data_IF_808236788438
#
_entry.id   IF_808236788438
#
_cell.length_a   1.000
_cell.length_b   1.000
_cell.length_c   1.000
_cell.angle_alpha   90.00
_cell.angle_beta   90.00
_cell.angle_gamma   90.00
#
_symmetry.space_group_name_H-M   'P 1'
#
loop_
_entity.id
_entity.type
_entity.pdbx_description
1 polymer ?
#
# COMPACT_ATOMS: atom_id res chain seq x y z
N UNK A 1 -30.40 33.04 -44.58
CA UNK A 1 -31.19 31.87 -44.26
C UNK A 1 -29.88 31.00 -44.48
N UNK A 2 -29.36 30.81 -43.32
CA UNK A 2 -28.90 29.96 -41.61
C UNK A 2 -29.36 28.45 -42.39
N UNK A 3 -29.15 27.37 -42.04
CA UNK A 3 -28.11 26.88 -40.96
C UNK A 3 -27.18 25.82 -41.45
N UNK A 4 -25.70 25.80 -41.00
CA UNK A 4 -25.61 24.83 -40.08
C UNK A 4 -24.19 25.43 -39.67
N UNK A 5 -23.80 26.05 -38.79
CA UNK A 5 -22.49 25.83 -37.40
C UNK A 5 -22.57 24.91 -36.75
N UNK A 6 -21.56 23.66 -37.03
CA UNK A 6 -21.15 22.38 -36.17
C UNK A 6 -19.93 22.59 -35.82
N UNK A 7 -19.62 23.03 -34.32
CA UNK A 7 -18.70 22.47 -33.66
C UNK A 7 -17.41 23.23 -33.59
N UNK A 8 -17.55 24.49 -32.75
CA UNK A 8 -16.35 24.81 -32.33
C UNK A 8 -16.17 23.24 -30.89
N UNK A 9 -14.60 22.41 -31.41
CA UNK A 9 -14.36 21.27 -31.13
C UNK A 9 -12.77 22.02 -30.38
N UNK A 10 -13.79 22.94 -28.99
CA UNK A 10 -12.73 23.49 -27.69
C UNK A 10 -11.87 22.18 -27.60
N UNK A 11 -10.30 22.22 -28.27
CA UNK A 11 -9.09 21.64 -27.53
C UNK A 11 -8.91 22.19 -26.16
N UNK A 12 -10.19 21.96 -25.45
CA UNK A 12 -9.35 22.34 -24.07
C UNK A 12 -7.84 21.25 -24.16
N UNK A 13 -6.73 21.81 -23.86
CA UNK A 13 -6.10 21.81 -23.49
C UNK A 13 -6.21 20.99 -21.84
N UNK A 14 -6.48 19.66 -21.76
CA UNK A 14 -6.67 18.96 -20.51
C UNK A 14 -4.80 19.98 -19.59
N UNK A 15 -4.76 20.89 -19.23
CA UNK A 15 -3.50 21.43 -18.61
C UNK A 15 -3.04 19.66 -18.22
N UNK A 16 -1.50 19.02 -18.48
CA UNK A 16 -1.07 17.81 -18.53
C UNK A 16 -0.26 18.71 -17.32
N UNK A 17 -1.05 18.54 -15.73
CA UNK A 17 -0.11 18.93 -14.82
C UNK A 17 0.85 18.30 -15.03
N UNK A 18 2.14 18.26 -15.19
CA UNK A 18 3.40 17.92 -15.35
C UNK A 18 4.32 18.35 -14.43
N UNK A 19 5.11 17.95 -13.44
CA UNK A 19 5.73 18.14 -12.51
C UNK A 19 7.00 17.33 -12.13
N UNK A 20 8.19 17.69 -11.53
CA UNK A 20 8.96 17.55 -11.23
C UNK A 20 9.52 17.80 -9.78
N UNK A 21 9.58 16.63 -9.09
CA UNK A 21 10.41 17.02 -7.21
C UNK A 21 11.80 16.78 -7.15
N UNK A 22 12.90 17.23 -6.89
CA UNK A 22 13.91 16.56 -6.88
C UNK A 22 14.78 16.57 -5.41
N UNK A 23 15.80 15.76 -5.18
CA UNK A 23 16.48 16.26 -4.18
C UNK A 23 15.86 16.29 -2.37
N UNK A 24 14.43 15.68 -2.76
CA UNK A 24 13.58 15.93 -1.25
C UNK A 24 14.08 14.85 -0.15
N UNK A 25 14.19 15.07 1.15
CA UNK A 25 14.34 14.31 2.15
C UNK A 25 13.38 14.14 3.07
N UNK A 26 12.52 13.36 3.26
CA UNK A 26 11.06 13.21 3.74
C UNK A 26 10.51 12.30 4.52
N UNK A 27 10.64 12.44 6.14
CA UNK A 27 10.39 11.28 6.99
C UNK A 27 9.02 11.50 7.91
N UNK A 28 8.28 10.22 7.39
CA UNK A 28 6.66 10.46 7.83
C UNK A 28 6.33 9.33 8.60
N UNK A 29 5.54 8.84 9.25
CA UNK A 29 4.89 8.18 10.33
C UNK A 29 3.75 7.75 10.20
N UNK A 30 2.15 8.69 10.51
CA UNK A 30 0.95 8.02 10.33
C UNK A 30 0.06 8.08 9.00
N UNK A 31 0.85 8.92 8.00
CA UNK A 31 0.71 9.20 7.11
C UNK A 31 1.26 9.20 6.06
N UNK A 32 0.84 8.92 4.46
CA UNK A 32 1.34 9.27 3.17
C UNK A 32 2.56 10.78 3.15
N UNK A 33 3.41 10.00 2.92
CA UNK A 33 4.63 11.01 2.58
C UNK A 33 4.31 11.92 1.55
N UNK A 34 4.18 11.13 0.21
CA UNK A 34 3.50 11.65 -0.77
C UNK A 34 2.24 11.08 -1.61
N UNK A 35 1.43 11.58 -1.47
CA UNK A 35 0.15 11.68 -2.54
C UNK A 35 0.17 12.34 -3.49
N UNK A 36 -0.29 11.24 -4.69
CA UNK A 36 0.13 11.74 -6.18
C UNK A 36 -1.51 11.85 -7.07
N UNK A 37 -2.51 12.40 -6.88
CA UNK A 37 -3.52 12.79 -7.46
C UNK A 37 -3.30 13.56 -8.69
N UNK A 38 -3.80 12.40 -9.91
CA UNK A 38 -3.79 13.16 -10.87
C UNK A 38 -2.27 13.56 -11.69
N UNK A 39 -2.64 14.16 -13.21
CA UNK A 39 -1.51 14.30 -13.62
C UNK A 39 -0.07 13.65 -14.10
N UNK A 40 0.87 14.10 -14.45
CA UNK A 40 2.14 13.25 -15.10
C UNK A 40 3.28 13.67 -13.81
N UNK A 41 3.54 13.25 -12.97
CA UNK A 41 4.69 13.47 -11.67
C UNK A 41 6.09 12.34 -12.01
N UNK A 42 7.36 13.67 -11.61
CA UNK A 42 8.87 12.56 -11.57
C UNK A 42 8.93 13.11 -10.08
N UNK A 43 9.68 12.31 -9.25
CA UNK A 43 9.93 12.40 -8.41
C UNK A 43 11.43 11.87 -8.54
N UNK A 44 12.64 12.03 -8.70
CA UNK A 44 13.99 12.64 -8.42
C UNK A 44 15.12 12.37 -7.28
N UNK A 45 16.12 11.30 -7.12
CA UNK A 45 17.14 11.59 -6.16
C UNK A 45 16.17 11.96 -5.02
N UNK A 46 15.55 11.25 -4.56
CA UNK A 46 14.23 11.55 -3.04
C UNK A 46 14.86 10.17 -2.23
N UNK A 47 15.06 11.03 -0.85
CA UNK A 47 15.03 9.88 0.41
C UNK A 47 13.84 9.77 1.43
N UNK A 48 12.45 9.01 1.01
CA UNK A 48 11.38 8.93 1.31
C UNK A 48 11.21 7.79 2.76
N UNK A 49 11.78 7.78 4.28
CA UNK A 49 11.91 7.07 4.81
C UNK A 49 10.40 7.36 5.96
N UNK A 50 10.13 6.17 6.61
CA UNK A 50 9.21 5.87 7.67
C UNK A 50 10.22 6.56 9.03
N UNK A 51 9.80 7.20 10.44
CA UNK A 51 10.60 6.98 11.02
C UNK A 51 9.91 6.05 12.38
N UNK A 52 8.98 4.93 12.23
CA UNK A 52 8.25 4.05 12.84
C UNK A 52 7.89 2.74 11.71
N UNK A 53 8.38 1.36 11.61
CA UNK A 53 7.82 0.61 10.91
C UNK A 53 6.50 -0.20 11.42
N UNK A 54 6.49 0.26 12.73
CA UNK A 54 5.15 -0.90 12.92
C UNK A 54 3.64 -0.04 13.42
N UNK A 55 3.58 0.99 12.42
CA UNK A 55 2.32 1.89 12.68
C UNK A 55 2.56 3.18 10.78
N UNK A 56 2.91 2.74 10.34
CA UNK A 56 3.48 3.18 9.21
C UNK A 56 2.56 3.20 7.79
N UNK A 57 1.97 4.06 7.02
CA UNK A 57 1.15 4.04 6.07
C UNK A 57 2.42 3.66 4.67
N UNK A 58 1.42 3.85 3.04
CA UNK A 58 2.06 4.07 2.65
C UNK A 58 3.22 5.08 2.30
N UNK A 59 4.42 4.95 2.05
CA UNK A 59 5.52 6.56 1.46
C UNK A 59 5.08 6.80 0.61
N UNK A 60 4.77 6.43 -0.40
CA UNK A 60 3.55 6.94 -1.48
C UNK A 60 2.61 6.64 -2.02
N UNK A 61 1.44 6.98 -2.46
CA UNK A 61 0.37 6.92 -2.84
C UNK A 61 0.41 7.55 -4.13
N UNK A 62 -0.49 6.67 -5.42
CA UNK A 62 -1.15 7.29 -6.28
C UNK A 62 -2.49 6.87 -6.44
N UNK A 63 -3.20 7.70 -6.88
CA UNK A 63 -5.02 8.15 -6.91
C UNK A 63 -5.20 8.78 -8.25
N UNK A 64 -6.48 8.60 -8.30
CA UNK A 64 -6.95 9.32 -9.57
C UNK A 64 -6.21 9.40 -11.12
N UNK A 65 -5.94 8.41 -11.35
CA UNK A 65 -5.47 8.20 -12.30
C UNK A 65 -3.73 9.08 -12.43
N UNK A 66 -3.44 9.35 -11.65
CA UNK A 66 -2.01 9.63 -11.68
C UNK A 66 -0.95 8.77 -12.18
N UNK A 67 0.09 9.47 -12.96
CA UNK A 67 1.47 8.84 -13.09
C UNK A 67 2.77 9.37 -12.68
N UNK A 68 2.87 8.46 -11.93
CA UNK A 68 4.27 8.56 -11.25
C UNK A 68 5.22 8.04 -11.97
N UNK A 69 6.84 8.56 -12.33
CA UNK A 69 7.95 8.35 -12.46
C UNK A 69 9.00 8.52 -11.09
N UNK A 70 9.78 7.19 -10.67
CA UNK A 70 10.19 7.27 -9.64
C UNK A 70 11.88 6.98 -10.24
N UNK A 71 12.99 7.90 -10.05
CA UNK A 71 14.10 7.95 -10.52
C UNK A 71 15.23 7.75 -9.85
N UNK A 72 16.15 7.24 -9.34
CA UNK A 72 17.11 7.35 -8.39
C UNK A 72 16.59 7.43 -7.06
N UNK A 73 15.52 7.31 -6.44
CA UNK A 73 14.82 7.38 -4.75
C UNK A 73 14.98 6.35 -4.01
N UNK A 74 15.39 6.44 -2.66
CA UNK A 74 15.32 5.49 -1.74
C UNK A 74 13.86 5.47 -0.83
N UNK A 75 13.67 4.78 -0.38
CA UNK A 75 12.78 3.92 0.12
C UNK A 75 12.61 3.28 1.10
N UNK A 76 12.24 3.66 2.25
CA UNK A 76 12.76 2.78 3.85
C UNK A 76 11.43 2.79 4.86
N UNK A 77 11.32 1.43 5.37
CA UNK A 77 11.06 1.10 6.69
C UNK A 77 9.15 1.45 6.67
N UNK A 78 8.74 1.39 5.66
CA UNK A 78 7.16 1.84 5.64
C UNK A 78 6.64 0.22 5.25
N UNK A 79 5.08 0.58 5.75
CA UNK A 79 4.65 -0.85 5.65
C UNK A 79 3.89 -1.21 4.15
N UNK A 80 4.52 -0.25 2.96
CA UNK A 80 4.32 -0.14 1.88
C UNK A 80 5.13 0.86 1.38
N UNK A 81 6.30 0.85 0.22
CA UNK A 81 7.02 1.81 -0.08
C UNK A 81 5.95 2.74 -1.17
N UNK A 82 5.16 1.88 -2.39
CA UNK A 82 4.50 2.57 -3.09
C UNK A 82 3.26 2.23 -3.55
N UNK A 83 1.71 2.69 -3.40
CA UNK A 83 0.84 2.01 -3.39
C UNK A 83 0.36 2.89 -4.67
N UNK A 84 -0.50 2.05 -5.72
CA UNK A 84 -0.63 2.12 -6.37
C UNK A 84 -2.33 1.84 -7.04
N UNK A 85 -3.30 2.77 -7.08
CA UNK A 85 -4.97 2.30 -6.55
C UNK A 85 -4.80 2.07 -8.73
N UNK A 86 -6.22 1.80 -8.90
CA UNK A 86 -7.07 1.40 -9.98
C UNK A 86 -6.68 2.63 -10.98
N UNK A 87 -6.32 2.33 -12.26
CA UNK A 87 -6.14 3.13 -13.27
C UNK A 87 -4.43 4.12 -12.89
N UNK A 88 -3.70 4.05 -11.89
CA UNK A 88 -2.81 4.57 -11.78
C UNK A 88 -1.85 4.07 -12.71
N UNK A 89 -0.39 5.04 -12.91
CA UNK A 89 0.50 4.45 -13.68
C UNK A 89 2.16 4.62 -12.61
N UNK A 90 2.53 3.44 -12.28
CA UNK A 90 3.89 3.85 -11.57
C UNK A 90 5.26 3.46 -12.53
N UNK A 91 6.34 4.26 -12.63
CA UNK A 91 7.53 3.47 -13.16
C UNK A 91 8.20 4.06 -12.65
N UNK A 92 9.11 2.82 -11.93
CA UNK A 92 10.39 3.40 -10.94
C UNK A 92 11.78 2.41 -11.18
N UNK A 93 12.37 3.55 -11.86
CA UNK A 93 13.80 3.59 -12.27
C UNK A 93 15.08 3.57 -11.20
N UNK A 94 15.58 2.40 -11.19
CA UNK A 94 17.09 2.93 -10.51
C UNK A 94 16.85 3.27 -8.83
N UNK A 95 15.68 2.63 -8.26
CA UNK A 95 14.99 3.23 -6.83
C UNK A 95 15.44 2.12 -6.07
N UNK A 96 15.87 1.91 -4.88
CA UNK A 96 16.02 1.19 -3.59
C UNK A 96 15.13 1.61 -2.52
N UNK A 97 14.15 0.35 -2.77
CA UNK A 97 13.22 -0.06 -1.53
C UNK A 97 13.92 -1.01 -0.12
N UNK A 98 13.98 -0.86 1.00
CA UNK A 98 14.58 -0.98 1.84
C UNK A 98 13.43 -1.26 3.04
N UNK A 99 13.27 -2.55 3.82
CA UNK A 99 12.83 -2.51 5.24
C UNK A 99 11.39 -2.32 4.97
N UNK A 100 10.44 -3.30 3.71
CA UNK A 100 9.37 -2.93 3.49
C UNK A 100 8.60 -4.05 3.75
N UNK A 101 7.12 -3.98 4.29
CA UNK A 101 6.13 -5.50 4.13
C UNK A 101 5.90 -5.51 3.05
N UNK A 102 5.14 -4.66 1.64
CA UNK A 102 5.59 -4.42 0.68
C UNK A 102 6.05 -3.05 -0.44
N UNK A 103 7.03 -3.49 -0.81
CA UNK A 103 7.77 -2.44 -1.95
C UNK A 103 7.03 -2.22 -2.26
N UNK A 104 6.06 -2.27 -3.58
CA UNK A 104 5.21 -2.15 -4.46
C UNK A 104 3.93 -2.98 -4.41
N UNK A 105 2.21 -2.29 -4.25
CA UNK A 105 1.65 -2.28 -3.66
C UNK A 105 0.40 -2.36 -4.96
N UNK A 106 -0.32 -2.77 -5.23
CA UNK A 106 -1.36 -2.29 -6.47
C UNK A 106 -3.17 -3.08 -5.65
N UNK A 107 -3.24 -2.05 -5.70
CA UNK A 107 -5.43 -1.91 -5.15
C UNK A 107 -6.27 -2.01 -6.82
N UNK A 108 -7.13 -2.93 -7.15
CA UNK A 108 -7.48 -3.27 -8.07
C UNK A 108 -6.76 -2.82 -9.77
N UNK A 109 -5.46 -3.16 -9.84
CA UNK A 109 -4.67 -3.10 -10.84
C UNK A 109 -3.96 -1.87 -11.75
N UNK A 110 -4.07 -1.83 -13.12
CA UNK A 110 -3.22 -0.37 -13.28
C UNK A 110 -1.69 -1.00 -13.94
N UNK A 111 -0.70 -0.18 -14.19
CA UNK A 111 0.02 -0.34 -14.68
C UNK A 111 1.51 -0.22 -13.67
N UNK A 112 2.10 -0.91 -13.90
CA UNK A 112 3.83 -0.76 -13.17
C UNK A 112 5.04 -1.12 -13.78
N UNK A 113 5.55 -0.19 -14.32
CA UNK A 113 7.22 -0.20 -14.81
C UNK A 113 8.49 -0.42 -13.61
N UNK A 114 8.97 -1.32 -13.44
CA UNK A 114 10.36 -1.65 -12.56
C UNK A 114 11.70 -2.16 -13.39
N UNK A 115 12.21 -0.73 -13.14
CA UNK A 115 13.65 -1.18 -14.21
C UNK A 115 14.96 -1.03 -13.27
N UNK A 116 15.46 -1.71 -13.35
CA UNK A 116 16.86 -1.66 -12.43
C UNK A 116 16.92 -1.07 -11.19
N UNK A 117 15.71 -1.74 -10.36
CA UNK A 117 15.53 -0.96 -8.74
C UNK A 117 16.17 -2.72 -7.87
N UNK A 118 16.58 -1.89 -6.30
CA UNK A 118 17.17 -2.58 -6.07
C UNK A 118 16.07 -2.60 -4.70
N UNK A 119 15.93 -4.25 -4.07
CA UNK A 119 14.74 -4.49 -3.34
C UNK A 119 15.79 -5.60 -2.14
N UNK A 120 15.95 -4.68 -0.97
CA UNK A 120 16.22 -5.46 0.14
C UNK A 120 15.78 -5.48 1.36
N UNK A 121 15.59 -6.71 2.33
CA UNK A 121 14.47 -6.76 3.08
C UNK A 121 13.48 -6.22 3.54
N UNK A 122 12.84 -6.72 2.21
CA UNK A 122 11.66 -6.73 1.68
C UNK A 122 10.95 -8.09 2.59
N UNK A 123 9.29 -8.34 2.79
CA UNK A 123 8.60 -9.77 3.02
C UNK A 123 8.42 -10.24 1.69
N UNK A 124 7.93 -8.85 0.26
CA UNK A 124 7.56 -9.11 -1.32
C UNK A 124 7.87 -7.38 -1.51
N UNK A 125 9.09 -7.68 -2.91
CA UNK A 125 9.36 -6.62 -3.60
C UNK A 125 7.92 -6.00 -4.14
N UNK A 126 7.12 -7.32 -4.68
CA UNK A 126 5.63 -6.67 -5.48
C UNK A 126 4.72 -8.18 -4.73
N UNK A 127 3.65 -6.71 -4.67
CA UNK A 127 2.29 -7.46 -4.28
C UNK A 127 1.37 -6.85 -5.12
N UNK A 128 1.02 -7.63 -6.15
CA UNK A 128 0.22 -7.04 -7.38
C UNK A 128 -0.97 -8.18 -7.57
N UNK A 129 -2.08 -7.02 -8.01
CA UNK A 129 -3.19 -7.15 -8.37
C UNK A 129 -3.10 -8.47 -9.77
N UNK A 130 -4.01 -9.41 -10.14
CA UNK A 130 -4.54 -9.69 -11.47
C UNK A 130 -4.98 -8.94 -12.21
N UNK A 131 -5.11 -7.89 -12.37
CA UNK A 131 -5.39 -7.29 -13.52
C UNK A 131 -4.44 -6.35 -13.39
N UNK A 132 -3.35 -6.31 -12.99
CA UNK A 132 -2.24 -5.47 -13.43
C UNK A 132 -1.06 -5.55 -14.58
N UNK A 133 -0.79 -4.83 -15.48
CA UNK A 133 -0.24 -5.17 -16.34
C UNK A 133 1.21 -4.09 -16.45
N UNK A 134 2.17 -4.89 -17.02
CA UNK A 134 3.98 -4.31 -17.06
C UNK A 134 4.60 -4.89 -17.02
N UNK A 135 5.93 -4.31 -16.43
CA UNK A 135 7.15 -5.25 -16.08
C UNK A 135 7.95 -5.29 -14.79
N UNK A 136 8.77 -5.93 -14.42
CA UNK A 136 9.87 -5.88 -13.52
C UNK A 136 11.50 -6.26 -14.60
N UNK A 137 11.94 -5.58 -14.94
CA UNK A 137 13.53 -6.04 -15.63
C UNK A 137 14.59 -5.22 -14.90
N UNK A 138 15.78 -6.36 -14.71
CA UNK A 138 16.92 -5.58 -14.71
C UNK A 138 17.24 -5.64 -12.46
N UNK A 139 16.10 -5.83 -11.78
CA UNK A 139 16.02 -5.61 -10.64
C UNK A 139 17.29 -6.76 -9.83
N UNK A 140 17.66 -6.18 -8.59
CA UNK A 140 18.59 -7.00 -7.26
C UNK A 140 17.42 -7.00 -6.61
N UNK A 141 17.20 -8.17 -6.51
CA UNK A 141 16.42 -8.76 -5.05
C UNK A 141 16.58 -9.84 -3.75
N UNK A 142 16.76 -9.30 -3.07
CA UNK A 142 17.05 -10.11 -1.53
C UNK A 142 15.37 -11.07 -1.43
N UNK A 143 15.84 -12.26 -1.42
CA UNK A 143 14.51 -13.11 -1.53
C UNK A 143 13.50 -13.29 -2.46
N UNK A 144 12.19 -12.88 -2.22
CA UNK A 144 11.32 -13.16 -3.04
C UNK A 144 10.64 -12.15 -3.60
N UNK A 145 11.05 -12.02 -5.32
CA UNK A 145 10.12 -10.66 -6.11
C UNK A 145 8.43 -10.47 -5.87
N UNK A 146 8.17 -11.86 -5.54
CA UNK A 146 6.30 -12.04 -5.28
C UNK A 146 6.30 -12.13 -3.73
N UNK A 147 6.80 -12.60 -3.00
CA UNK A 147 6.97 -13.65 -1.54
C UNK A 147 5.59 -14.22 -1.62
N UNK A 148 4.70 -14.43 -1.12
CA UNK A 148 3.64 -15.08 -1.12
C UNK A 148 2.28 -15.08 -2.04
N UNK A 149 2.42 -14.25 -2.68
CA UNK A 149 1.40 -13.46 -4.07
C UNK A 149 2.06 -14.00 -5.24
N UNK A 150 1.05 -14.68 -5.99
CA UNK A 150 1.14 -15.53 -7.28
C UNK A 150 1.52 -14.04 -8.44
N UNK A 151 2.28 -14.25 -9.02
CA UNK A 151 2.72 -13.63 -10.26
C UNK A 151 1.49 -12.78 -11.19
N UNK A 152 1.59 -11.79 -11.31
CA UNK A 152 -0.25 -11.93 -12.26
C UNK A 152 0.22 -12.02 -13.54
N UNK A 153 -0.50 -12.80 -14.55
CA UNK A 153 -0.44 -13.32 -15.83
C UNK A 153 -0.16 -11.97 -17.33
N UNK A 154 -0.13 -10.76 -16.87
CA UNK A 154 0.03 -10.03 -18.02
C UNK A 154 1.01 -9.33 -17.23
N UNK A 155 1.80 -9.95 -16.12
CA UNK A 155 3.12 -9.19 -15.68
C UNK A 155 4.18 -9.59 -15.74
N UNK A 156 4.90 -9.59 -16.43
CA UNK A 156 6.27 -9.60 -17.20
C UNK A 156 7.29 -9.57 -16.10
N UNK A 157 8.46 -10.70 -15.54
CA UNK A 157 9.52 -10.87 -15.47
C UNK A 157 10.68 -10.86 -16.13
N UNK A 158 12.04 -10.16 -16.48
CA UNK A 158 12.87 -10.70 -17.52
C UNK A 158 14.57 -9.98 -16.37
N UNK A 159 15.33 -10.61 -16.46
CA UNK A 159 16.58 -10.07 -16.16
C UNK A 159 16.82 -10.05 -14.63
N UNK A 160 16.07 -10.45 -14.12
CA UNK A 160 16.27 -10.08 -12.24
C UNK A 160 16.97 -10.88 -11.52
N UNK A 161 17.86 -10.11 -11.14
CA UNK A 161 18.82 -11.26 -10.20
C UNK A 161 18.73 -11.25 -8.63
N UNK A 162 18.47 -12.67 -8.11
CA UNK A 162 18.36 -12.56 -6.75
C UNK A 162 19.49 -13.00 -5.95
N UNK A 163 19.70 -12.19 -4.95
CA UNK A 163 21.33 -12.20 -4.18
C UNK A 163 20.53 -13.16 -2.96
N UNK A 164 21.71 -14.19 -2.67
CA UNK A 164 21.54 -15.31 -1.54
C UNK A 164 21.43 -14.43 -0.61
N UNK A 165 20.42 -15.25 0.46
CA UNK A 165 20.94 -14.16 1.47
C UNK A 165 22.15 -14.86 2.63
N UNK A 166 22.85 -13.46 2.92
CA UNK A 166 24.36 -14.06 3.86
C UNK A 166 23.91 -14.77 4.84
N UNK A 167 24.38 -16.09 4.30
CA UNK A 167 24.12 -17.12 5.30
C UNK A 167 25.31 -17.40 6.55
N UNK A 168 25.04 -16.46 7.55
CA UNK A 168 26.44 -16.12 8.37
C UNK A 168 26.93 -17.89 8.89
N UNK A 169 27.66 -18.20 8.09
CA UNK A 169 28.31 -19.55 8.52
C UNK A 169 29.25 -19.19 10.04
N UNK A 170 29.26 -19.05 11.07
CA UNK A 170 29.43 -18.37 12.24
C UNK A 170 28.22 -18.88 12.93
N UNK A 171 27.79 -19.88 12.93
CA UNK A 171 27.67 -20.84 14.66
C UNK A 171 27.98 -22.59 14.67
N UNK A 172 29.77 -21.94 15.21
CA UNK A 172 30.65 -23.27 15.49
C UNK A 172 29.81 -23.62 16.95
N UNK A 173 28.78 -24.91 16.97
CA UNK A 173 28.60 -25.52 17.57
C UNK A 173 29.67 -26.20 18.47
N UNK A 174 30.36 -25.32 19.36
CA UNK A 174 31.19 -25.60 20.58
C UNK A 174 30.27 -26.55 21.56
N UNK A 175 30.14 -27.78 21.20
CA UNK A 175 29.46 -28.82 22.52
C UNK A 175 30.36 -29.33 23.15
N UNK A 176 31.17 -28.82 24.55
CA UNK A 176 31.81 -29.22 25.46
C UNK A 176 30.72 -29.02 26.28
N UNK A 177 30.47 -30.69 26.61
CA UNK A 177 30.24 -30.98 27.88
C UNK A 177 31.14 -30.34 29.14
N UNK A 178 30.71 -30.09 30.61
CA UNK A 178 31.49 -30.41 31.52
C UNK A 178 30.29 -30.57 32.85
N UNK A 179 30.36 -31.40 33.55
CA UNK A 179 29.51 -31.70 34.43
C UNK A 179 29.95 -31.03 35.91
N UNK A 180 28.67 -30.27 36.55
CA UNK A 180 29.35 -30.02 37.73
C UNK A 180 27.60 -30.15 38.81
N UNK A 181 27.71 -31.27 39.78
CA UNK A 181 27.49 -31.78 41.26
C UNK A 181 26.21 -30.60 41.89
N UNK A 182 25.15 -31.06 41.67
CA UNK A 182 24.47 -30.51 43.24
C UNK A 182 25.20 -29.78 44.37
N UNK A 183 24.03 -28.76 44.79
CA UNK A 183 24.62 -28.50 46.35
C UNK A 183 23.16 -27.67 46.59
N UNK A 184 22.02 -28.54 47.15
CA UNK A 184 20.72 -28.61 47.91
C UNK A 184 20.91 -27.73 49.21
N UNK A 185 20.77 -26.23 49.06
CA UNK A 185 20.18 -25.66 50.30
C UNK A 185 18.67 -25.66 50.44
N UNK A 186 18.18 -25.94 51.33
CA UNK A 186 17.13 -25.81 51.53
C UNK A 186 16.96 -24.80 52.80
N UNK A 187 15.70 -23.64 52.82
CA UNK A 187 15.48 -22.95 54.12
C UNK A 187 14.90 -21.95 53.56
N UNK A 188 13.66 -21.62 54.06
CA UNK A 188 12.44 -21.43 54.48
C UNK A 188 11.75 -19.81 54.40
N UNK A 189 10.52 -20.41 54.01
CA UNK A 189 9.33 -19.83 54.42
C UNK A 189 9.25 -18.14 53.95
N UNK A 190 8.06 -17.62 53.59
CA UNK A 190 7.24 -16.26 53.34
C UNK A 190 6.40 -16.32 52.33
N UNK A 191 5.42 -16.99 51.94
CA UNK A 191 4.28 -16.06 52.45
C UNK A 191 3.43 -15.58 51.30
N UNK A 192 2.12 -15.94 51.07
CA UNK A 192 1.18 -15.10 50.84
C UNK A 192 1.34 -13.85 49.02
N UNK A 193 0.73 -14.61 47.98
CA UNK A 193 -0.40 -13.92 47.28
C UNK A 193 -0.91 -14.31 45.81
N UNK A 194 -1.85 -15.26 45.87
CA UNK A 194 -2.61 -16.22 44.80
C UNK A 194 -2.99 -15.19 43.69
N UNK A 195 -2.84 -15.30 42.75
CA UNK A 195 -3.49 -14.94 41.41
C UNK A 195 -4.43 -14.97 41.42
N UNK A 196 -5.51 -13.38 41.12
CA UNK A 196 -6.70 -13.52 39.97
C UNK A 196 -6.26 -12.24 39.38
N UNK A 197 -6.04 -12.35 38.58
CA UNK A 197 -6.86 -11.39 37.29
C UNK A 197 -8.09 -11.41 36.92
N UNK A 198 -9.20 -10.65 37.36
CA UNK A 198 -10.44 -10.95 36.99
C UNK A 198 -10.61 -10.03 35.45
N UNK A 199 -10.71 -11.21 34.81
CA UNK A 199 -11.76 -11.11 33.25
C UNK A 199 -13.27 -11.52 33.55
N UNK A 200 -14.22 -10.73 33.53
CA UNK A 200 -15.32 -11.07 33.28
C UNK A 200 -15.94 -9.68 33.30
N UNK A 201 -16.85 -9.30 32.06
CA UNK A 201 -17.71 -8.42 31.38
C UNK A 201 -18.46 -8.72 30.36
N UNK A 202 -19.69 -9.38 30.70
CA UNK A 202 -20.29 -9.59 29.19
C UNK A 202 -20.85 -9.06 28.31
N UNK A 203 -20.53 -10.04 27.08
CA UNK A 203 -21.13 -9.90 25.64
C UNK A 203 -23.00 -9.87 26.31
N UNK A 204 -24.01 -9.56 24.97
CA UNK A 204 -25.33 -9.31 24.78
C UNK A 204 -26.27 -8.36 25.13
N UNK A 205 -27.29 -8.48 24.61
CA UNK A 205 -28.08 -8.54 23.07
C UNK A 205 -29.15 -7.09 22.96
N UNK A 206 -29.66 -6.89 21.91
CA UNK A 206 -30.20 -5.63 21.71
C UNK A 206 -30.34 -5.69 20.26
N UNK A 207 -31.53 -6.85 19.48
CA UNK A 207 -31.73 -6.05 18.48
C UNK A 207 -32.53 -5.21 18.11
N UNK A 208 -32.89 -4.18 17.15
CA UNK A 208 -34.24 -4.06 16.63
C UNK A 208 -33.50 -3.14 14.89
N UNK A 209 -34.12 -4.24 14.08
CA UNK A 209 -34.84 -4.06 13.32
C UNK A 209 -35.45 -2.39 11.81
N UNK A 210 -35.09 -2.45 10.86
CA UNK A 210 -35.69 -1.53 9.86
C UNK A 210 -36.73 -1.01 10.41
N UNK A 211 -36.91 0.40 10.43
CA UNK A 211 -38.40 0.78 9.56
C UNK A 211 -37.73 2.00 8.63
N UNK A 212 -38.04 1.94 8.28
CA UNK A 212 -38.85 3.09 6.70
C UNK A 212 -40.51 4.44 7.68
N UNK A 213 -40.09 5.15 8.24
CA UNK A 213 -41.64 6.24 8.00
C UNK A 213 -40.42 7.81 7.72
N UNK A 214 -40.98 8.20 6.64
CA UNK A 214 -42.25 9.05 6.30
C UNK A 214 -42.19 10.49 7.32
N UNK A 215 -41.80 11.54 6.57
CA UNK A 215 -42.36 12.64 7.38
C UNK A 215 -42.75 13.51 6.27
N UNK A 216 -44.22 13.57 6.44
CA UNK A 216 -45.01 14.76 5.59
C UNK A 216 -45.15 15.43 6.85
N UNK A 217 -45.27 16.77 6.03
CA UNK A 217 -46.41 18.01 6.08
C UNK A 217 -45.87 19.34 5.68
N UNK A 218 -46.87 19.78 5.01
CA UNK A 218 -46.64 20.96 4.09
C UNK A 218 -47.89 20.92 3.30
N UNK A 219 -48.77 20.80 3.33
CA UNK A 219 -50.02 21.65 2.72
C UNK A 219 -50.27 22.47 1.39
N UNK A 220 -50.35 22.04 0.32
CA UNK A 220 -50.66 23.38 -0.70
C UNK A 220 -52.13 22.64 -1.85
N UNK A 221 -53.19 22.86 -2.21
CA UNK A 221 -54.36 22.27 -2.58
C UNK A 221 -54.41 22.92 -4.03
N UNK A 222 -54.90 22.15 -4.31
CA UNK A 222 -56.19 21.92 -6.05
C UNK A 222 -55.17 22.41 -6.94
N UNK A 223 -55.94 21.36 -8.08
CA UNK A 223 -56.76 20.67 -8.25
C UNK A 223 -57.61 20.26 -10.29
N UNK A 224 -57.94 19.23 -10.08
CA UNK A 224 -58.91 18.76 -11.26
C UNK A 224 -58.22 18.50 -12.50
N UNK A 225 -58.20 17.38 -13.45
CA UNK A 225 -58.98 16.64 -14.43
C UNK A 225 -58.39 17.01 -15.76
N UNK A 226 -58.05 16.58 -16.71
CA UNK A 226 -59.08 14.91 -17.23
C UNK A 226 -58.70 15.14 -18.32
N UNK A 227 -58.35 13.36 -18.66
CA UNK A 227 -58.30 12.37 -20.03
C UNK A 227 -58.04 13.13 -21.03
N UNK A 228 -57.63 12.43 -22.24
CA UNK A 228 -58.04 11.15 -22.74
C UNK A 228 -56.47 10.87 -23.56
N UNK A 229 -57.27 9.18 -23.90
CA UNK A 229 -56.23 8.43 -25.13
C UNK A 229 -55.86 8.77 -26.38
N UNK A 230 -54.99 7.99 -26.91
CA UNK A 230 -54.61 7.72 -28.53
C UNK A 230 -54.15 8.58 -29.14
N UNK A 231 -52.94 7.99 -29.40
CA UNK A 231 -52.59 6.91 -30.58
C UNK A 231 -51.26 6.43 -30.99
#
# INVERSE_FOLDING_TARGET
>A
RDLYSWGAGSSKATNRVEGLVEGLTVRHFMEEAVLVRGGRWTLSSCDIGSSKRVRAVSSVSLRESGVLRLENCTMDSAVHAVSVDANASLVAAKCTFVNTKAAIVTRGGGSVQVDCCCFFQNDAALSLDDLVVGHASGNTVDGSMFGRWIRPVRFRCVGNTYTAPDVDEDEDVSQDLLDHESVAVDDGLGDESDDLILYEGAAREGETQLETTASSSGTGAAGASTEEAAS
#
